data_IF_011108832837
#
_entry.id   IF_011108832837
#
_cell.length_a   1.000
_cell.length_b   1.000
_cell.length_c   1.000
_cell.angle_alpha   90.00
_cell.angle_beta   90.00
_cell.angle_gamma   90.00
#
_symmetry.space_group_name_H-M   'P 1'
#
loop_
_entity.id
_entity.type
_entity.pdbx_description
1 polymer ?
#
# COMPACT_ATOMS: atom_id res chain seq x y z
N UNK A 1 -4.92 11.00 -4.70
CA UNK A 1 -4.74 9.88 -3.17
C UNK A 1 -6.23 10.09 -2.93
N UNK A 2 -6.33 8.91 -2.67
CA UNK A 2 -7.89 7.77 -2.12
C UNK A 2 -7.37 7.60 -0.73
N UNK A 3 -9.03 7.99 0.06
CA UNK A 3 -8.66 7.50 1.21
C UNK A 3 -10.21 6.70 1.73
N UNK A 4 -9.43 5.88 3.08
CA UNK A 4 -10.99 5.23 3.70
C UNK A 4 -11.61 5.87 4.21
N UNK A 5 -13.32 6.17 4.22
CA UNK A 5 -14.57 6.52 4.90
C UNK A 5 -14.55 5.64 5.76
N UNK A 6 -15.47 6.02 7.01
CA UNK A 6 -16.57 5.36 7.59
C UNK A 6 -17.56 6.05 6.71
N UNK A 7 -18.86 4.74 6.67
CA UNK A 7 -20.09 4.83 6.04
C UNK A 7 -20.78 4.00 7.36
N UNK A 8 -22.18 4.74 7.77
CA UNK A 8 -23.12 4.24 9.01
C UNK A 8 -23.73 3.22 8.16
N UNK A 9 -24.35 3.43 7.04
CA UNK A 9 -24.68 1.76 6.25
C UNK A 9 -23.94 0.43 5.96
N UNK A 10 -22.62 1.08 5.23
CA UNK A 10 -21.90 -0.22 5.19
C UNK A 10 -20.54 -0.88 6.32
N UNK A 11 -20.75 0.01 7.32
CA UNK A 11 -19.95 -0.07 8.55
C UNK A 11 -18.43 0.60 8.10
N UNK A 12 -17.91 -0.47 9.23
CA UNK A 12 -16.04 0.14 9.24
C UNK A 12 -15.72 -1.19 8.44
N UNK A 13 -14.63 -0.51 7.15
CA UNK A 13 -13.71 -1.17 6.30
C UNK A 13 -12.46 -2.05 6.94
N UNK A 14 -12.15 -2.94 7.21
CA UNK A 14 -11.23 -3.69 7.53
C UNK A 14 -10.08 -3.20 7.90
N UNK A 15 -9.48 -2.29 7.20
CA UNK A 15 -8.07 -1.57 7.01
C UNK A 15 -8.46 -0.23 6.50
N UNK A 16 -8.30 0.64 7.39
CA UNK A 16 -7.90 2.22 6.61
C UNK A 16 -6.61 2.97 6.39
N UNK A 17 -6.35 3.63 5.74
CA UNK A 17 -5.49 4.32 5.24
C UNK A 17 -5.38 5.27 3.88
N UNK A 18 -4.37 6.03 3.58
CA UNK A 18 -4.69 6.33 2.18
C UNK A 18 -3.43 5.83 1.31
N UNK A 19 -4.15 5.95 0.00
CA UNK A 19 -3.60 5.14 -1.33
C UNK A 19 -3.23 6.06 -2.79
N UNK A 20 -2.48 5.96 -3.46
CA UNK A 20 -2.29 6.70 -4.57
C UNK A 20 -1.87 5.67 -5.40
N UNK A 21 -2.60 5.67 -6.71
CA UNK A 21 -2.00 5.45 -8.09
C UNK A 21 -1.31 6.42 -8.79
N UNK A 22 -0.42 6.06 -10.02
CA UNK A 22 -0.15 7.43 -10.78
C UNK A 22 1.14 6.92 -11.35
N UNK A 23 1.66 7.57 -12.51
CA UNK A 23 2.95 7.39 -13.12
C UNK A 23 3.85 8.77 -12.71
N UNK A 24 5.15 8.31 -13.04
CA UNK A 24 5.62 9.36 -13.96
C UNK A 24 7.14 9.31 -15.08
N UNK A 25 6.49 10.21 -16.17
CA UNK A 25 7.74 10.20 -16.82
C UNK A 25 9.17 10.04 -16.64
N UNK A 26 9.66 9.34 -17.21
CA UNK A 26 11.54 9.40 -17.38
C UNK A 26 11.88 10.20 -18.18
N UNK A 27 13.03 10.73 -18.39
CA UNK A 27 13.89 11.39 -18.66
C UNK A 27 14.15 10.73 -20.86
N UNK A 28 13.76 9.46 -20.64
CA UNK A 28 14.21 8.79 -21.58
C UNK A 28 12.68 8.56 -22.79
N UNK A 29 11.63 8.91 -22.25
CA UNK A 29 10.39 8.93 -22.67
C UNK A 29 9.57 7.95 -22.40
N UNK A 30 9.94 6.88 -21.06
CA UNK A 30 9.47 5.66 -20.84
C UNK A 30 8.38 6.39 -19.48
N UNK A 31 7.52 5.72 -18.85
CA UNK A 31 6.66 5.37 -17.70
C UNK A 31 6.98 4.47 -16.86
N UNK A 32 6.87 4.93 -15.68
CA UNK A 32 7.10 4.57 -14.38
C UNK A 32 5.05 4.52 -13.53
N UNK A 33 4.88 3.39 -13.61
CA UNK A 33 3.45 3.42 -13.14
C UNK A 33 3.72 2.77 -11.56
N UNK A 34 3.29 3.36 -10.46
CA UNK A 34 3.23 2.90 -9.38
C UNK A 34 2.40 3.44 -8.70
N UNK A 35 1.76 2.29 -7.73
CA UNK A 35 1.07 2.35 -6.61
C UNK A 35 1.51 2.53 -5.19
N UNK A 36 1.18 3.36 -4.25
CA UNK A 36 1.95 3.77 -2.92
C UNK A 36 0.93 4.05 -1.97
N UNK A 37 0.82 2.97 -1.04
CA UNK A 37 -0.38 3.00 0.21
C UNK A 37 0.38 3.40 1.20
N UNK A 38 -0.16 3.88 2.48
CA UNK A 38 0.02 3.57 4.19
C UNK A 38 -0.92 3.05 4.30
N UNK A 39 -1.39 1.51 5.02
CA UNK A 39 -2.35 0.78 5.51
C UNK A 39 -2.46 0.75 7.22
N UNK A 40 -3.42 0.59 7.65
CA UNK A 40 -3.56 0.37 9.63
C UNK A 40 -4.85 -0.57 9.47
N UNK A 41 -4.54 -1.63 10.29
CA UNK A 41 -5.88 -2.24 10.64
C UNK A 41 -6.89 -1.53 11.52
N UNK A 42 -8.38 -1.45 11.20
CA UNK A 42 -9.06 -0.49 11.59
C UNK A 42 -9.61 -0.68 12.77
N UNK A 43 -9.30 -2.12 13.87
CA UNK A 43 -10.23 -2.44 14.81
C UNK A 43 -9.80 -3.80 14.93
N UNK A 44 -10.52 -4.49 15.96
CA UNK A 44 -9.79 -5.63 16.63
C UNK A 44 -10.68 -6.73 15.51
N UNK A 45 -11.22 -6.71 14.92
CA UNK A 45 -12.03 -7.59 13.76
C UNK A 45 -11.12 -7.27 12.22
N UNK A 46 -10.79 -6.45 12.06
CA UNK A 46 -9.50 -6.65 11.17
C UNK A 46 -8.15 -7.07 11.98
N UNK A 47 -7.68 -7.13 12.94
CA UNK A 47 -6.64 -7.69 13.39
C UNK A 47 -6.86 -8.75 13.51
N UNK A 48 -7.80 -9.58 14.35
CA UNK A 48 -7.92 -11.23 14.14
C UNK A 48 -8.47 -11.70 13.01
N UNK A 49 -9.14 -10.75 11.55
CA UNK A 49 -8.81 -11.49 10.16
C UNK A 49 -7.12 -11.20 9.43
N UNK A 50 -6.84 -10.32 9.63
CA UNK A 50 -4.88 -10.03 9.69
C UNK A 50 -4.27 -11.31 9.96
N UNK A 51 -4.68 -11.58 11.35
CA UNK A 51 -3.44 -12.65 11.88
C UNK A 51 -4.19 -14.17 11.96
N UNK A 52 -5.25 -14.30 10.99
CA UNK A 52 -5.64 -15.51 11.28
C UNK A 52 -5.70 -16.05 9.52
N UNK A 53 -5.88 -15.07 8.94
CA UNK A 53 -6.14 -15.56 7.52
C UNK A 53 -4.95 -14.68 6.35
N UNK A 54 -4.46 -13.25 7.31
CA UNK A 54 -3.58 -12.55 6.52
C UNK A 54 -4.60 -12.16 4.90
N UNK A 55 -6.07 -12.00 5.07
CA UNK A 55 -6.80 -11.65 4.41
C UNK A 55 -6.84 -10.41 3.84
N UNK A 56 -7.04 -8.91 4.76
CA UNK A 56 -7.23 -7.52 4.78
C UNK A 56 -5.72 -7.21 3.76
N UNK A 57 -4.51 -7.66 4.13
CA UNK A 57 -3.26 -7.19 3.04
C UNK A 57 -3.29 -8.17 1.74
N UNK A 58 -3.07 -9.33 2.21
CA UNK A 58 -3.22 -10.32 1.12
C UNK A 58 -4.31 -10.12 -0.39
N UNK A 59 -5.49 -9.72 0.08
CA UNK A 59 -6.44 -9.00 -0.85
C UNK A 59 -6.32 -8.14 -1.65
N UNK A 60 -5.88 -7.00 -0.69
CA UNK A 60 -5.05 -5.49 -1.20
C UNK A 60 -3.67 -5.75 -2.09
N UNK A 61 -2.76 -6.80 -1.76
CA UNK A 61 -1.73 -6.74 -2.73
C UNK A 61 -2.39 -7.27 -3.69
N UNK A 62 -3.07 -8.56 -3.69
CA UNK A 62 -3.71 -8.90 -5.03
C UNK A 62 -4.36 -8.15 -5.91
N UNK A 63 -5.23 -7.57 -5.49
CA UNK A 63 -6.06 -6.36 -6.26
C UNK A 63 -4.82 -5.49 -7.11
N UNK A 64 -3.58 -5.03 -6.28
CA UNK A 64 -2.82 -3.96 -6.95
C UNK A 64 -1.99 -4.78 -7.66
N UNK A 65 -1.24 -5.97 -7.64
CA UNK A 65 -0.97 -7.14 -8.62
C UNK A 65 -1.43 -6.99 -9.34
N UNK A 66 -3.00 -7.35 -9.59
CA UNK A 66 -3.85 -7.54 -11.30
C UNK A 66 -3.56 -6.21 -11.76
N UNK A 67 -3.54 -5.04 -10.89
CA UNK A 67 -3.89 -3.61 -11.87
C UNK A 67 -2.10 -3.72 -12.73
N UNK A 68 -0.90 -3.58 -11.96
CA UNK A 68 0.40 -3.89 -12.38
C UNK A 68 0.21 -4.66 -13.80
N UNK A 69 -0.51 -6.35 -13.97
CA UNK A 69 -0.71 -7.06 -14.63
C UNK A 69 -1.52 -6.38 -15.88
N UNK A 70 -2.78 -6.18 -16.00
CA UNK A 70 -3.26 -5.53 -16.73
C UNK A 70 -2.41 -4.18 -17.75
N UNK A 71 -1.38 -3.62 -16.56
CA UNK A 71 -1.00 -2.46 -17.17
C UNK A 71 0.19 -3.36 -18.49
N UNK A 72 0.88 -4.08 -17.93
CA UNK A 72 1.60 -4.54 -18.86
C UNK A 72 0.99 -5.60 -19.85
N UNK A 73 0.30 -6.38 -19.23
CA UNK A 73 -0.22 -6.61 -20.66
C UNK A 73 -0.79 -6.27 -21.59
N UNK A 74 -1.70 -4.37 -21.33
CA UNK A 74 -1.97 -3.59 -22.29
C UNK A 74 -0.76 -3.00 -23.40
N UNK A 75 0.61 -2.37 -22.70
CA UNK A 75 1.32 -2.52 -23.20
C UNK A 75 1.45 -3.34 -24.16
N UNK A 76 1.65 -4.78 -23.85
CA UNK A 76 2.83 -5.95 -24.96
C UNK A 76 1.89 -6.01 -26.02
N UNK A 77 0.41 -5.61 -25.79
CA UNK A 77 -0.72 -5.79 -26.82
C UNK A 77 -0.72 -4.85 -27.54
N UNK A 78 -0.56 -3.76 -27.47
CA UNK A 78 -0.25 -2.57 -28.47
C UNK A 78 1.12 -2.68 -28.70
N UNK A 79 2.13 -3.31 -29.05
CA UNK A 79 3.40 -3.76 -29.36
C UNK A 79 4.36 -2.59 -28.78
N UNK A 80 3.82 -2.34 -27.65
CA UNK A 80 4.75 -1.91 -26.35
C UNK A 80 5.75 -2.70 -25.55
N UNK A 81 6.71 -1.98 -24.98
CA UNK A 81 7.89 -2.99 -23.91
C UNK A 81 7.11 -2.51 -22.50
N UNK A 82 7.23 -3.37 -21.94
CA UNK A 82 6.60 -2.96 -20.11
C UNK A 82 7.58 -4.47 -20.04
N UNK A 83 7.62 -3.97 -18.65
CA UNK A 83 8.27 -5.45 -17.10
C UNK A 83 7.52 -4.32 -16.25
N UNK A 84 7.19 -5.62 -15.33
CA UNK A 84 6.39 -5.32 -13.74
C UNK A 84 8.11 -5.98 -12.95
N UNK A 85 7.80 -4.70 -11.89
CA UNK A 85 9.07 -5.40 -11.18
C UNK A 85 8.06 -6.29 -9.88
N UNK A 86 8.86 -7.32 -9.93
CA UNK A 86 8.78 -8.52 -9.25
C UNK A 86 9.26 -8.69 -7.82
N UNK A 87 9.88 -7.81 -7.28
CA UNK A 87 9.92 -7.60 -5.48
C UNK A 87 9.56 -6.56 -5.65
N UNK A 88 7.91 -6.14 -5.66
CA UNK A 88 7.31 -4.58 -4.77
C UNK A 88 7.70 -5.05 -3.58
N UNK A 89 8.18 -4.08 -2.58
CA UNK A 89 8.91 -3.89 -1.49
C UNK A 89 7.41 -3.84 -0.83
N UNK A 90 6.69 -4.74 0.00
CA UNK A 90 5.84 -3.68 0.59
C UNK A 90 5.95 -3.41 2.12
N UNK A 91 6.56 -2.07 1.88
CA UNK A 91 6.58 -1.24 2.88
C UNK A 91 5.56 -1.15 3.95
N UNK A 92 5.53 -1.93 4.81
CA UNK A 92 4.16 -1.99 5.78
C UNK A 92 5.35 -1.57 7.02
N UNK A 93 4.97 -0.34 7.86
CA UNK A 93 5.11 -0.54 8.97
C UNK A 93 4.89 -1.05 10.31
N UNK A 94 5.26 -1.48 11.45
CA UNK A 94 5.23 -2.05 12.56
C UNK A 94 4.46 -0.75 12.87
N UNK A 95 3.08 -1.49 12.78
CA UNK A 95 2.30 -0.29 13.69
C UNK A 95 2.19 -0.10 15.23
N UNK A 96 2.47 -1.16 15.83
CA UNK A 96 2.70 -1.64 17.64
C UNK A 96 4.14 -0.01 17.55
N UNK A 97 5.21 -0.06 16.51
CA UNK A 97 6.52 0.75 17.12
C UNK A 97 6.15 1.98 16.71
N UNK A 98 5.41 2.50 15.45
CA UNK A 98 4.79 3.62 15.36
C UNK A 98 3.67 4.47 16.32
N UNK A 99 3.26 3.49 16.78
CA UNK A 99 2.45 3.75 17.81
C UNK A 99 3.07 4.25 19.02
N UNK A 100 4.07 3.25 19.54
CA UNK A 100 5.11 3.71 20.84
C UNK A 100 6.18 4.87 20.67
N UNK A 101 6.17 5.80 19.08
CA UNK A 101 6.97 6.52 18.35
C UNK A 101 5.76 7.73 19.18
N UNK A 102 5.04 7.55 18.39
CA UNK A 102 4.08 8.49 18.05
C UNK A 102 3.57 8.90 20.16
N UNK A 103 3.38 7.94 20.79
CA UNK A 103 3.18 7.90 22.34
C UNK A 103 3.95 8.68 22.70
N UNK A 104 5.50 8.79 22.60
CA UNK A 104 6.71 9.07 22.98
C UNK A 104 7.62 7.94 24.05
N UNK A 105 6.83 7.01 23.75
CA UNK A 105 7.42 5.85 25.18
C UNK A 105 9.44 5.41 24.04
N UNK A 106 8.80 5.44 22.66
CA UNK A 106 10.05 5.52 21.86
C UNK A 106 10.63 6.64 21.09
N UNK A 107 12.08 7.01 21.07
CA UNK A 107 12.29 8.36 20.04
C UNK A 107 11.82 7.96 18.54
N UNK A 108 11.50 8.72 17.58
CA UNK A 108 12.02 8.87 16.45
C UNK A 108 12.51 8.43 15.80
N UNK A 109 13.66 8.75 16.26
CA UNK A 109 15.10 8.03 14.89
C UNK A 109 14.86 6.16 14.76
N UNK A 110 13.87 5.87 16.00
CA UNK A 110 13.48 4.42 15.30
C UNK A 110 12.98 4.20 14.17
N UNK A 111 12.04 4.85 13.78
CA UNK A 111 11.22 5.32 12.02
C UNK A 111 11.62 5.97 11.01
N UNK A 112 12.70 6.58 11.43
CA UNK A 112 13.49 7.01 10.22
C UNK A 112 15.09 7.81 10.65
N UNK A 113 15.75 7.41 9.97
CA UNK A 113 17.14 8.08 10.08
C UNK A 113 17.87 9.71 9.59
N UNK A 114 16.32 9.71 8.57
CA UNK A 114 16.56 11.31 7.65
C UNK A 114 16.03 11.97 9.05
N UNK A 115 16.20 12.52 10.01
CA UNK A 115 15.61 13.46 10.58
C UNK A 115 17.07 14.21 10.62
N UNK A 116 17.60 14.79 9.53
CA UNK A 116 18.74 16.26 10.02
C UNK A 116 17.28 17.16 9.83
#
# INVERSE_FOLDING_TARGET
>A
MFSTIKELYNGLHPVSGNREFGFTSNADGSYTFYTKGVDRLTDIWGTAAQSTTGFPFKSADALWESLKDGIVYYVKTHQGAATKNIDPEPLRPDWAVVKQVRDGIKPLSILSNDCK
#
